data_IF_600692616867
#
_entry.id   IF_600692616867
#
_cell.length_a   1.000
_cell.length_b   1.000
_cell.length_c   1.000
_cell.angle_alpha   90.00
_cell.angle_beta   90.00
_cell.angle_gamma   90.00
#
_symmetry.space_group_name_H-M   'P 1'
#
loop_
_entity.id
_entity.type
_entity.pdbx_description
1 polymer ?
#
# COMPACT_ATOMS: atom_id res chain seq x y z
N UNK A 1 26.00 43.44 44.13
CA UNK A 1 27.56 43.26 43.91
C UNK A 1 27.91 41.84 44.46
N UNK A 2 27.91 40.63 43.61
CA UNK A 2 28.63 40.51 42.44
C UNK A 2 28.08 39.50 41.13
N UNK A 3 28.21 40.18 40.04
CA UNK A 3 27.82 38.97 38.90
C UNK A 3 28.95 37.88 38.71
N UNK A 4 28.66 36.62 38.05
CA UNK A 4 29.82 35.53 38.09
C UNK A 4 28.66 34.62 36.85
N UNK A 5 29.77 34.83 35.65
CA UNK A 5 29.65 34.04 34.43
C UNK A 5 29.73 32.85 34.25
N UNK A 6 29.16 32.16 32.96
CA UNK A 6 29.18 31.10 32.36
C UNK A 6 30.39 29.85 32.07
N UNK A 7 29.65 29.19 31.76
CA UNK A 7 30.59 27.43 30.87
C UNK A 7 29.45 26.85 30.54
N UNK A 8 28.95 26.91 28.71
CA UNK A 8 28.73 26.22 27.91
C UNK A 8 28.53 24.60 27.71
N UNK A 9 27.86 24.25 27.89
CA UNK A 9 27.62 22.31 27.05
C UNK A 9 26.66 22.65 26.39
N UNK A 10 27.17 22.31 25.22
CA UNK A 10 26.70 21.98 23.29
C UNK A 10 26.03 20.40 23.82
N UNK A 11 24.77 20.33 23.75
CA UNK A 11 24.02 18.68 23.33
C UNK A 11 22.96 19.33 22.89
N UNK A 12 23.24 18.85 21.26
CA UNK A 12 23.30 17.54 21.10
C UNK A 12 21.31 17.26 20.21
N UNK A 13 21.78 17.43 18.84
CA UNK A 13 20.44 17.49 18.07
C UNK A 13 20.15 15.93 17.83
N UNK A 14 19.08 15.54 18.31
CA UNK A 14 18.52 14.55 17.20
C UNK A 14 17.20 14.53 16.71
N UNK A 15 17.66 15.00 15.36
CA UNK A 15 17.39 14.01 14.36
C UNK A 15 15.63 13.64 14.37
N UNK A 16 14.98 13.88 13.00
CA UNK A 16 13.57 13.90 12.85
C UNK A 16 13.90 12.29 12.41
N UNK A 17 13.53 11.45 13.89
CA UNK A 17 12.97 10.18 13.31
C UNK A 17 12.21 9.82 12.23
N UNK A 18 12.55 8.90 11.37
CA UNK A 18 11.47 8.50 10.52
C UNK A 18 10.28 7.62 11.39
N UNK A 19 9.07 8.21 10.86
CA UNK A 19 7.90 7.40 11.47
C UNK A 19 8.40 6.34 11.26
N UNK A 20 9.09 5.20 12.50
CA UNK A 20 8.77 3.83 11.99
C UNK A 20 7.39 3.20 12.01
N UNK A 21 7.27 2.66 10.99
CA UNK A 21 6.37 2.24 10.36
C UNK A 21 6.56 0.68 11.00
N UNK A 22 5.46 0.07 12.34
CA UNK A 22 5.84 -0.91 12.99
C UNK A 22 6.21 -2.15 11.53
N UNK A 23 7.33 -2.91 11.84
CA UNK A 23 7.47 -3.96 10.89
C UNK A 23 6.31 -4.66 11.00
N UNK A 24 5.27 -5.08 10.49
CA UNK A 24 4.14 -6.20 10.44
C UNK A 24 4.64 -7.44 10.61
N UNK A 25 4.49 -8.69 11.61
CA UNK A 25 5.47 -9.59 12.02
C UNK A 25 5.54 -10.74 11.17
N UNK A 26 6.28 -10.65 9.86
CA UNK A 26 6.71 -11.45 9.06
C UNK A 26 5.45 -12.60 8.37
N UNK A 27 3.91 -12.13 8.82
CA UNK A 27 2.76 -12.46 7.39
C UNK A 27 2.44 -10.85 6.71
N UNK A 28 2.52 -11.08 5.53
CA UNK A 28 2.34 -9.78 4.28
C UNK A 28 0.58 -10.02 4.63
N UNK A 29 0.30 -8.94 4.42
CA UNK A 29 -1.24 -8.29 4.25
C UNK A 29 -2.10 -8.88 3.05
N UNK A 30 -3.45 -9.96 3.73
CA UNK A 30 -3.54 -9.87 2.92
C UNK A 30 -4.64 -9.44 2.52
N UNK A 31 -4.92 -9.64 1.36
CA UNK A 31 -5.75 -8.56 0.40
C UNK A 31 -7.09 -9.42 -0.60
N UNK A 32 -7.85 -9.00 -0.95
CA UNK A 32 -9.02 -9.28 -2.00
C UNK A 32 -8.84 -8.31 -2.91
N UNK A 33 -8.27 -8.67 -4.45
CA UNK A 33 -8.65 -7.55 -5.15
C UNK A 33 -9.67 -8.23 -5.78
N UNK A 34 -10.26 -6.66 -6.31
CA UNK A 34 -11.42 -6.88 -7.78
C UNK A 34 -10.76 -6.30 -8.92
N UNK A 35 -11.20 -6.89 -9.94
CA UNK A 35 -11.36 -6.30 -11.72
C UNK A 35 -12.84 -6.34 -12.01
N UNK A 36 -13.43 -5.49 -12.50
CA UNK A 36 -14.71 -5.59 -13.45
C UNK A 36 -14.30 -5.26 -14.54
N UNK A 37 -14.68 -5.70 -15.46
CA UNK A 37 -14.50 -5.71 -16.89
C UNK A 37 -14.75 -4.89 -17.87
N UNK A 38 -16.17 -4.86 -17.18
CA UNK A 38 -17.11 -3.55 -17.74
C UNK A 38 -16.68 -2.23 -17.92
N UNK A 39 -15.36 -2.08 -16.64
CA UNK A 39 -14.76 -0.86 -16.89
C UNK A 39 -13.70 -0.61 -17.84
N UNK A 40 -13.38 -1.35 -18.63
CA UNK A 40 -11.97 -1.43 -19.45
C UNK A 40 -12.74 -1.14 -20.74
N UNK A 41 -12.05 -0.35 -21.73
CA UNK A 41 -12.55 -0.30 -23.43
C UNK A 41 -11.07 -0.91 -23.98
N UNK A 42 -10.32 -1.00 -23.34
CA UNK A 42 -8.81 -1.66 -23.65
C UNK A 42 -9.79 -3.71 -24.51
N UNK A 43 -8.94 -3.19 -26.00
CA UNK A 43 -9.34 -4.66 -26.69
C UNK A 43 -8.60 -5.99 -26.09
N UNK A 44 -7.37 -5.57 -25.53
CA UNK A 44 -6.59 -6.41 -25.01
C UNK A 44 -6.66 -7.10 -23.39
N UNK A 45 -7.61 -6.23 -22.78
CA UNK A 45 -8.17 -6.51 -21.34
C UNK A 45 -8.91 -7.68 -21.03
N UNK A 46 -8.82 -8.52 -20.04
CA UNK A 46 -9.63 -9.40 -19.98
C UNK A 46 -11.25 -9.26 -19.99
N UNK A 47 -12.02 -10.67 -20.91
CA UNK A 47 -12.84 -9.99 -21.00
C UNK A 47 -14.23 -10.15 -19.78
N UNK A 48 -13.76 -10.90 -18.85
CA UNK A 48 -14.16 -11.12 -17.75
C UNK A 48 -13.68 -10.66 -16.04
N UNK A 49 -15.10 -10.49 -15.21
CA UNK A 49 -14.49 -10.02 -14.04
C UNK A 49 -13.68 -10.61 -13.39
N UNK A 50 -12.81 -10.49 -12.46
CA UNK A 50 -11.97 -11.27 -11.96
C UNK A 50 -11.98 -11.10 -10.23
N UNK A 51 -12.08 -12.33 -9.23
CA UNK A 51 -11.93 -11.40 -8.09
C UNK A 51 -10.73 -12.77 -7.65
N UNK A 52 -9.75 -12.36 -7.03
CA UNK A 52 -8.66 -12.94 -6.33
C UNK A 52 -8.23 -12.54 -5.13
N UNK A 53 -7.19 -13.40 -4.34
CA UNK A 53 -6.52 -13.57 -3.10
C UNK A 53 -4.76 -13.44 -3.23
N UNK A 54 -5.05 -12.28 -2.48
CA UNK A 54 -3.35 -12.39 -2.83
C UNK A 54 -2.70 -12.26 -1.17
N UNK A 55 -1.38 -12.05 -1.19
CA UNK A 55 -0.85 -11.27 0.29
C UNK A 55 0.37 -11.04 -0.34
N UNK A 56 0.31 -9.40 0.26
CA UNK A 56 1.69 -8.51 -0.24
C UNK A 56 2.34 -8.49 0.90
N UNK A 57 3.89 -7.72 0.90
CA UNK A 57 4.24 -7.24 2.06
C UNK A 57 3.81 -5.70 2.11
N UNK A 58 3.46 -4.77 1.64
CA UNK A 58 2.57 -3.76 2.15
C UNK A 58 1.34 -3.94 1.24
N UNK A 59 -0.14 -3.43 2.02
CA UNK A 59 -0.72 -3.08 1.02
C UNK A 59 -0.86 -2.72 0.00
N UNK A 60 -1.29 -2.96 -1.29
CA UNK A 60 -1.38 -2.03 -2.41
C UNK A 60 -1.57 -0.52 -2.27
N UNK A 61 -0.99 0.69 -3.02
CA UNK A 61 -1.66 1.89 -2.68
C UNK A 61 -2.38 2.34 -4.31
N UNK A 62 -3.16 2.91 -4.79
CA UNK A 62 -3.71 3.47 -5.93
C UNK A 62 -2.40 4.30 -6.41
N UNK A 63 -2.67 3.74 -7.54
CA UNK A 63 -1.72 3.80 -8.95
C UNK A 63 -0.85 2.76 -8.69
N UNK A 64 -0.48 1.97 -7.73
CA UNK A 64 0.61 0.87 -7.95
C UNK A 64 0.22 -0.12 -8.88
N UNK A 65 1.24 -0.63 -9.40
CA UNK A 65 0.71 -1.82 -10.40
C UNK A 65 0.42 -3.52 -9.63
N UNK A 66 -0.05 -4.42 -9.78
CA UNK A 66 -0.33 -5.67 -9.44
C UNK A 66 -0.34 -6.54 -10.71
N UNK A 67 0.49 -7.44 -10.64
CA UNK A 67 0.38 -8.98 -11.82
C UNK A 67 -0.35 -10.15 -11.06
N UNK A 68 -1.20 -10.26 -12.36
CA UNK A 68 -1.94 -11.74 -12.25
C UNK A 68 -1.58 -12.14 -13.56
N UNK A 69 -1.02 -13.62 -13.23
CA UNK A 69 -2.05 -14.50 -15.18
C UNK A 69 -1.18 -14.05 -16.21
N UNK A 70 -0.06 -13.09 -16.24
CA UNK A 70 0.31 -12.74 -17.45
C UNK A 70 0.02 -10.86 -17.82
N UNK A 71 -0.80 -10.93 -16.41
CA UNK A 71 -1.45 -9.27 -17.35
C UNK A 71 -1.17 -8.30 -15.79
N UNK A 72 -1.08 -6.76 -16.06
CA UNK A 72 -0.88 -5.74 -15.63
C UNK A 72 -1.72 -5.14 -15.17
N UNK A 73 -2.12 -4.72 -13.90
CA UNK A 73 -3.63 -3.86 -13.38
C UNK A 73 -3.22 -2.97 -12.38
N UNK A 74 -3.72 -1.76 -12.66
CA UNK A 74 -3.88 -1.08 -11.83
C UNK A 74 -4.14 -0.65 -10.53
N UNK A 75 -4.00 -0.54 -9.42
CA UNK A 75 -4.53 -0.22 -8.69
C UNK A 75 -5.53 1.37 -8.28
N UNK A 76 -6.91 1.28 -8.49
CA UNK A 76 -7.79 2.44 -8.56
C UNK A 76 -8.64 2.83 -7.03
N UNK A 77 -8.72 1.68 -6.54
CA UNK A 77 -9.30 1.85 -5.06
C UNK A 77 -8.73 0.81 -3.89
N UNK A 78 -8.74 1.12 -3.17
CA UNK A 78 -8.33 0.77 -2.20
C UNK A 78 -9.08 0.68 -0.73
N UNK A 79 -9.73 -0.07 0.07
CA UNK A 79 -10.84 -0.38 1.03
C UNK A 79 -10.59 -0.99 2.29
N UNK A 80 -9.42 -0.03 3.24
CA UNK A 80 -9.01 -0.95 4.52
C UNK A 80 -10.12 -1.44 5.33
N UNK A 81 -10.18 -2.69 5.59
CA UNK A 81 -11.05 -2.81 6.92
C UNK A 81 -13.02 -2.65 6.35
N UNK A 82 -12.49 -3.18 5.42
CA UNK A 82 -14.43 -3.63 4.92
C UNK A 82 -14.45 -4.92 4.79
N UNK A 83 -13.61 -5.53 4.78
CA UNK A 83 -13.52 -6.97 4.62
C UNK A 83 -13.88 -7.73 6.04
N UNK A 84 -14.72 -7.82 6.52
CA UNK A 84 -15.57 -8.29 8.29
C UNK A 84 -14.43 -10.02 8.15
N UNK A 85 -14.14 -10.61 7.43
CA UNK A 85 -13.51 -11.47 7.45
C UNK A 85 -11.81 -11.64 8.26
N UNK A 86 -11.93 -12.49 9.20
CA UNK A 86 -10.73 -12.73 10.08
C UNK A 86 -9.68 -12.89 9.40
N UNK A 87 -8.57 -12.02 9.20
CA UNK A 87 -7.36 -11.64 8.96
C UNK A 87 -7.14 -11.26 7.81
N UNK A 88 -8.12 -10.71 7.13
CA UNK A 88 -8.03 -9.75 5.65
C UNK A 88 -7.64 -7.85 5.96
N UNK A 89 -7.26 -7.72 5.75
CA UNK A 89 -6.68 -6.30 5.53
C UNK A 89 -7.34 -5.10 4.45
N UNK A 90 -7.48 -5.49 3.50
CA UNK A 90 -8.02 -4.65 2.06
C UNK A 90 -8.65 -5.08 1.28
N UNK A 91 -9.77 -4.55 0.90
CA UNK A 91 -10.21 -4.95 -0.43
C UNK A 91 -9.46 -3.94 -1.77
N UNK A 92 -9.15 -4.19 -3.01
CA UNK A 92 -8.46 -3.37 -3.68
C UNK A 92 -9.20 -3.48 -4.85
N UNK A 93 -9.63 -2.76 -5.87
CA UNK A 93 -10.24 -2.48 -6.94
C UNK A 93 -9.07 -1.91 -7.59
N UNK A 94 -8.93 -2.61 -9.27
CA UNK A 94 -8.23 -2.72 -10.25
C UNK A 94 -8.70 -2.14 -11.82
N UNK A 95 -8.07 -1.76 -12.40
CA UNK A 95 -8.21 -1.56 -13.62
C UNK A 95 -7.38 -2.34 -14.71
N UNK A 96 -7.10 -2.42 -15.90
CA UNK A 96 -6.46 -3.04 -16.95
C UNK A 96 -5.74 -2.11 -17.38
N UNK A 97 -3.96 -2.71 -16.74
CA UNK A 97 -3.12 -1.94 -17.34
C UNK A 97 -2.20 -2.55 -18.03
N UNK A 98 -2.19 -1.93 -19.80
CA UNK A 98 -1.45 -1.94 -20.68
C UNK A 98 -0.54 -0.91 -20.70
N UNK A 99 1.29 -1.14 -20.57
CA UNK A 99 2.14 -0.08 -21.24
C UNK A 99 1.76 -0.60 -22.57
N UNK A 100 1.86 1.16 -23.24
CA UNK A 100 1.52 1.18 -24.45
C UNK A 100 2.81 0.66 -25.78
#
# INVERSE_FOLDING_TARGET
MATKKTTGKSSGKPSESPLSTPASSGQGFKVQVFYLAASSHNPKAPLKDALWFATYPIIPRIGDCVFRDGVYYRVERVFLYENLAAGWCADVEVSFYSRR
#
